data_IF_941978100101
#
_entry.id   IF_941978100101
#
_cell.length_a   1.000
_cell.length_b   1.000
_cell.length_c   1.000
_cell.angle_alpha   90.00
_cell.angle_beta   90.00
_cell.angle_gamma   90.00
#
_symmetry.space_group_name_H-M   'P 1'
#
loop_
_entity.id
_entity.type
_entity.pdbx_description
1 polymer ?
#
# COMPACT_ATOMS: atom_id res chain seq x y z
N UNK A 1 24.51 -17.13 -5.48
CA UNK A 1 23.39 -17.62 -4.23
C UNK A 1 22.02 -17.37 -4.90
N UNK A 2 21.30 -15.66 -5.37
CA UNK A 2 20.48 -15.79 -6.02
C UNK A 2 19.76 -16.42 -7.07
N UNK A 3 20.30 -16.93 -7.83
CA UNK A 3 19.76 -17.83 -8.73
C UNK A 3 19.70 -19.30 -8.21
N UNK A 4 19.99 -19.40 -7.55
CA UNK A 4 19.92 -21.35 -6.48
C UNK A 4 18.92 -21.11 -6.02
N UNK A 5 18.18 -19.69 -5.33
CA UNK A 5 17.31 -19.56 -4.30
C UNK A 5 16.04 -19.14 -4.92
N UNK A 6 16.27 -18.63 -6.21
CA UNK A 6 15.13 -18.70 -7.22
C UNK A 6 14.79 -20.29 -7.67
N UNK A 7 15.87 -21.21 -8.42
CA UNK A 7 15.20 -21.81 -8.45
C UNK A 7 14.32 -22.82 -6.92
N UNK A 8 15.36 -22.97 -5.94
CA UNK A 8 14.29 -23.90 -4.50
C UNK A 8 13.06 -23.25 -4.66
N UNK A 9 12.72 -21.96 -4.47
CA UNK A 9 10.89 -21.08 -4.84
C UNK A 9 10.50 -21.73 -5.88
N UNK A 10 11.03 -21.73 -7.02
CA UNK A 10 10.06 -22.51 -8.08
C UNK A 10 9.92 -23.99 -7.93
N UNK A 11 11.30 -24.90 -7.46
CA UNK A 11 10.82 -26.47 -6.94
C UNK A 11 9.49 -26.48 -6.18
N UNK A 12 9.65 -25.51 -4.90
CA UNK A 12 8.73 -25.69 -3.72
C UNK A 12 7.45 -25.15 -4.76
N UNK A 13 7.28 -24.70 -5.09
CA UNK A 13 5.50 -23.87 -6.21
C UNK A 13 5.63 -24.78 -6.74
N UNK A 14 6.28 -25.82 -7.44
CA UNK A 14 5.62 -26.65 -8.84
C UNK A 14 5.70 -27.98 -7.44
N UNK A 15 5.84 -28.04 -6.76
CA UNK A 15 5.62 -29.73 -5.78
C UNK A 15 4.38 -29.26 -5.15
N UNK A 16 3.73 -27.62 -5.12
CA UNK A 16 2.66 -27.70 -4.67
C UNK A 16 2.52 -27.76 -2.62
N UNK A 17 4.17 -28.15 -2.18
CA UNK A 17 4.51 -28.27 -0.77
C UNK A 17 4.76 -27.03 0.16
N UNK A 18 3.80 -26.05 -0.90
CA UNK A 18 4.56 -24.56 0.03
C UNK A 18 4.37 -24.73 1.65
N UNK A 19 3.23 -25.07 2.00
CA UNK A 19 2.64 -25.46 3.61
C UNK A 19 3.84 -26.17 4.09
N UNK A 20 5.16 -26.95 3.74
CA UNK A 20 6.41 -28.02 4.25
C UNK A 20 7.44 -27.55 4.81
N UNK A 21 7.12 -26.58 3.37
CA UNK A 21 8.63 -25.59 3.18
C UNK A 21 8.47 -24.19 3.99
N UNK A 22 7.54 -23.82 4.76
CA UNK A 22 6.98 -22.84 4.51
C UNK A 22 8.11 -21.85 5.28
N UNK A 23 8.39 -22.41 6.45
CA UNK A 23 9.97 -21.59 7.19
C UNK A 23 11.38 -21.26 5.89
N UNK A 24 11.02 -22.17 4.86
CA UNK A 24 12.46 -21.86 3.51
C UNK A 24 11.74 -20.16 3.40
N UNK A 25 10.45 -20.58 2.71
CA UNK A 25 9.74 -19.42 2.01
C UNK A 25 10.38 -18.07 3.25
N UNK A 26 9.76 -18.40 3.97
CA UNK A 26 9.57 -17.18 5.52
C UNK A 26 11.05 -16.42 4.75
N UNK A 27 12.18 -17.64 5.08
CA UNK A 27 13.37 -16.75 5.12
C UNK A 27 14.21 -16.31 4.04
N UNK A 28 13.98 -16.79 3.05
CA UNK A 28 13.89 -16.28 1.84
C UNK A 28 12.99 -14.72 1.48
N UNK A 29 12.10 -14.57 1.94
CA UNK A 29 11.32 -13.48 1.89
C UNK A 29 11.95 -12.63 2.79
N UNK A 30 12.03 -13.00 3.53
CA UNK A 30 13.08 -12.13 4.74
C UNK A 30 14.42 -11.52 3.90
N UNK A 31 15.40 -12.48 3.98
CA UNK A 31 16.31 -11.97 2.92
C UNK A 31 16.19 -11.40 1.91
N UNK A 32 15.52 -11.00 0.67
CA UNK A 32 14.87 -10.66 -0.14
C UNK A 32 14.23 -9.05 0.48
N UNK A 33 13.44 -8.86 1.59
CA UNK A 33 13.32 -7.88 2.35
C UNK A 33 14.42 -6.82 3.06
N UNK A 34 15.65 -7.44 3.30
CA UNK A 34 16.78 -6.95 3.52
C UNK A 34 17.46 -6.20 2.79
N UNK A 35 17.27 -6.91 1.11
CA UNK A 35 18.34 -6.23 -0.07
C UNK A 35 17.49 -5.12 -0.19
N UNK A 36 16.44 -5.01 -0.27
CA UNK A 36 15.25 -3.85 -0.44
C UNK A 36 15.88 -2.73 0.57
N UNK A 37 15.84 -3.42 1.60
CA UNK A 37 15.92 -1.71 3.01
C UNK A 37 17.10 -1.34 2.87
N UNK A 38 18.17 -2.06 2.38
CA UNK A 38 19.71 -1.86 2.48
C UNK A 38 19.41 -0.21 1.65
N UNK A 39 18.66 -0.20 0.55
CA UNK A 39 19.06 1.06 0.08
C UNK A 39 20.61 1.14 -1.12
N UNK A 40 20.76 0.32 -1.30
CA UNK A 40 22.26 -0.03 -2.67
C UNK A 40 21.43 0.50 -3.44
N UNK A 41 22.22 0.77 -4.40
CA UNK A 41 21.85 0.72 -6.21
C UNK A 41 22.03 -0.20 -6.45
N UNK A 42 20.79 -1.13 -6.61
CA UNK A 42 20.97 -2.78 -6.97
C UNK A 42 21.41 -2.71 -8.62
N UNK A 43 22.24 -3.60 -9.12
CA UNK A 43 22.24 -3.63 -10.71
C UNK A 43 21.29 -4.53 -10.79
N UNK A 44 20.70 -4.29 -12.44
CA UNK A 44 19.61 -4.85 -13.20
C UNK A 44 19.86 -6.44 -13.10
N UNK A 45 20.80 -7.18 -12.94
CA UNK A 45 20.90 -8.54 -13.02
C UNK A 45 20.62 -8.92 -11.38
N UNK A 46 20.70 -8.25 -10.37
CA UNK A 46 20.11 -8.59 -9.20
C UNK A 46 18.75 -8.46 -8.95
N UNK A 47 18.39 -7.31 -9.27
CA UNK A 47 16.78 -6.83 -9.55
C UNK A 47 16.12 -7.66 -9.77
N UNK A 48 16.54 -8.35 -11.48
CA UNK A 48 16.08 -9.05 -12.37
C UNK A 48 15.67 -10.69 -11.62
N UNK A 49 17.05 -10.77 -10.61
CA UNK A 49 17.05 -12.04 -9.96
C UNK A 49 15.85 -12.34 -8.89
N UNK A 50 15.76 -10.89 -7.75
CA UNK A 50 14.86 -10.56 -6.80
C UNK A 50 13.67 -10.61 -7.32
N UNK A 51 13.43 -9.82 -8.40
CA UNK A 51 11.82 -9.96 -8.78
C UNK A 51 11.34 -11.30 -9.21
N UNK A 52 12.15 -11.79 -9.53
CA UNK A 52 12.11 -13.21 -10.45
C UNK A 52 11.56 -14.22 -8.58
N UNK A 53 12.34 -14.34 -7.67
CA UNK A 53 12.04 -14.57 -6.82
C UNK A 53 11.12 -14.32 -5.97
N UNK A 54 10.35 -12.99 -5.88
CA UNK A 54 9.39 -12.53 -5.57
C UNK A 54 7.87 -13.02 -6.41
N UNK A 55 8.15 -12.79 -7.23
CA UNK A 55 7.21 -13.45 -8.09
C UNK A 55 6.85 -14.97 -7.92
N UNK A 56 7.69 -15.56 -7.98
CA UNK A 56 7.77 -17.50 -7.64
C UNK A 56 7.15 -17.76 -6.15
N UNK A 57 7.63 -16.59 -5.42
CA UNK A 57 6.73 -16.62 -3.69
C UNK A 57 5.27 -16.31 -3.83
N UNK A 58 4.86 -15.41 -4.34
CA UNK A 58 3.75 -14.90 -4.91
C UNK A 58 2.59 -16.16 -5.11
N UNK A 59 3.18 -16.73 -6.49
CA UNK A 59 2.50 -17.69 -6.71
C UNK A 59 2.23 -19.01 -6.32
N UNK A 60 3.52 -19.62 -5.18
CA UNK A 60 3.58 -20.64 -4.63
C UNK A 60 2.18 -20.79 -3.41
N UNK A 61 1.70 -19.71 -3.65
CA UNK A 61 0.42 -20.08 -2.25
C UNK A 61 1.27 -19.58 -0.94
N UNK A 62 1.66 -18.69 -0.48
CA UNK A 62 1.83 -18.26 0.65
C UNK A 62 1.34 -18.25 1.80
N UNK A 63 1.76 -19.03 3.12
CA UNK A 63 1.42 -18.15 4.56
C UNK A 63 1.23 -17.34 4.29
N UNK A 64 0.34 -16.29 5.62
CA UNK A 64 -0.50 -15.29 5.78
C UNK A 64 0.98 -14.69 6.33
N UNK A 65 1.52 -15.01 7.23
CA UNK A 65 3.53 -14.17 7.49
C UNK A 65 4.24 -14.35 6.40
N UNK A 66 4.07 -14.83 5.31
CA UNK A 66 5.00 -14.74 4.10
C UNK A 66 4.22 -13.95 3.01
N UNK A 67 2.54 -13.79 3.16
CA UNK A 67 2.03 -12.82 2.50
C UNK A 67 2.41 -11.38 2.68
N UNK A 68 2.35 -11.32 4.06
CA UNK A 68 3.05 -9.40 5.13
C UNK A 68 4.17 -9.45 4.84
N UNK A 69 5.24 -10.03 4.50
CA UNK A 69 6.50 -9.90 3.91
C UNK A 69 6.93 -9.64 2.18
N UNK A 70 5.99 -10.28 1.65
CA UNK A 70 5.63 -9.54 0.79
C UNK A 70 4.86 -8.37 0.07
N UNK A 71 3.65 -7.81 1.03
CA UNK A 71 3.08 -6.66 1.05
C UNK A 71 4.37 -5.50 1.26
N UNK A 72 5.25 -6.18 2.15
CA UNK A 72 6.50 -5.14 2.79
C UNK A 72 7.65 -4.83 1.32
N UNK A 73 7.74 -6.11 0.98
CA UNK A 73 8.97 -5.88 -0.29
C UNK A 73 8.32 -4.91 -1.28
N UNK A 74 6.65 -5.01 -1.44
CA UNK A 74 6.15 -4.29 -2.36
C UNK A 74 6.28 -2.64 -1.99
N UNK A 75 6.20 -2.62 -0.68
CA UNK A 75 6.17 -1.06 -0.40
C UNK A 75 7.54 -0.71 -0.43
N UNK A 76 8.59 -1.38 -0.21
CA UNK A 76 10.26 -0.87 0.10
C UNK A 76 10.70 -0.97 -1.61
N UNK A 77 10.05 -1.76 -2.87
CA UNK A 77 10.35 -1.95 -4.13
C UNK A 77 9.38 -0.46 -4.73
N UNK A 78 8.11 0.06 -4.08
CA UNK A 78 7.56 0.87 -5.10
C UNK A 78 8.25 2.06 -5.56
N UNK A 79 9.36 2.41 -5.59
CA UNK A 79 10.14 3.42 -5.98
C UNK A 79 10.87 2.99 -6.82
N UNK A 80 10.97 1.50 -6.95
CA UNK A 80 11.67 0.88 -8.11
C UNK A 80 10.63 0.80 -9.41
N UNK A 81 10.37 1.27 -10.24
CA UNK A 81 9.68 1.15 -11.16
C UNK A 81 9.63 -0.07 -12.68
N UNK A 82 11.00 -0.63 -12.58
CA UNK A 82 11.00 -1.24 -13.24
C UNK A 82 10.26 -2.61 -12.36
N UNK A 83 10.93 -2.76 -11.13
CA UNK A 83 10.16 -4.21 -10.31
C UNK A 83 8.75 -3.86 -10.56
N UNK A 84 8.29 -2.82 -9.81
CA UNK A 84 6.42 -2.52 -9.90
C UNK A 84 6.06 -3.00 -11.68
N UNK A 85 6.85 -2.75 -12.31
CA UNK A 85 6.36 -3.18 -14.16
C UNK A 85 6.58 -4.48 -13.98
N UNK A 86 7.98 -5.05 -13.58
CA UNK A 86 8.21 -6.46 -14.31
C UNK A 86 6.78 -7.22 -12.73
N UNK A 87 6.28 -7.21 -11.96
CA UNK A 87 5.40 -8.30 -10.92
C UNK A 87 4.39 -7.32 -11.79
N UNK A 88 3.89 -7.06 -12.57
CA UNK A 88 2.86 -6.68 -13.21
C UNK A 88 2.64 -6.98 -14.73
N UNK A 89 4.05 -6.79 -15.51
CA UNK A 89 3.72 -6.97 -17.12
C UNK A 89 4.02 -8.24 -17.93
N UNK A 90 3.23 -9.36 -17.45
CA UNK A 90 3.06 -10.50 -17.68
C UNK A 90 1.97 -11.20 -17.53
N UNK A 91 0.72 -10.63 -17.90
CA UNK A 91 -0.76 -11.49 -18.07
C UNK A 91 -0.72 -11.68 -19.54
N UNK A 92 -0.19 -12.43 -20.59
CA UNK A 92 -0.08 -12.83 -22.28
C UNK A 92 -1.67 -13.09 -22.31
N UNK A 93 -2.86 -12.72 -21.16
CA UNK A 93 -3.96 -12.91 -21.57
C UNK A 93 -4.68 -12.44 -20.79
N UNK A 94 -6.01 -11.78 -21.15
CA UNK A 94 -6.99 -10.81 -20.52
C UNK A 94 -7.92 -12.23 -20.18
N UNK A 95 -7.64 -13.08 -19.14
CA UNK A 95 -8.18 -14.51 -18.69
C UNK A 95 -8.64 -13.38 -17.23
N UNK A 96 -9.59 -12.75 -17.12
CA UNK A 96 -10.53 -12.73 -15.70
C UNK A 96 -10.55 -13.75 -14.84
N UNK A 97 -9.45 -13.91 -14.00
CA UNK A 97 -9.16 -14.88 -13.33
C UNK A 97 -10.03 -14.44 -11.55
N UNK A 98 -11.53 -15.45 -12.09
CA UNK A 98 -12.79 -14.88 -10.81
C UNK A 98 -11.88 -15.25 -9.54
N UNK A 99 -11.92 -14.76 -8.39
CA UNK A 99 -11.55 -14.76 -7.03
C UNK A 99 -11.89 -16.47 -6.68
N UNK A 100 -12.73 -17.29 -6.95
CA UNK A 100 -12.80 -18.57 -6.57
C UNK A 100 -11.90 -19.91 -6.91
N UNK A 101 -11.11 -19.26 -7.89
CA UNK A 101 -9.91 -19.95 -8.58
C UNK A 101 -8.50 -19.60 -8.16
N UNK A 102 -8.26 -19.55 -6.72
CA UNK A 102 -6.56 -20.02 -6.05
C UNK A 102 -6.24 -20.63 -6.64
N UNK A 103 -6.44 -22.03 -7.55
CA UNK A 103 -5.94 -23.03 -7.63
C UNK A 103 -5.70 -22.93 -9.08
N UNK A 104 -6.03 -22.05 -9.71
CA UNK A 104 -5.30 -21.98 -11.38
C UNK A 104 -4.23 -20.81 -11.67
N UNK A 105 -3.65 -20.47 -10.53
CA UNK A 105 -2.50 -19.16 -10.39
C UNK A 105 -1.19 -19.95 -11.37
N UNK A 106 -0.55 -19.87 -12.38
CA UNK A 106 0.10 -20.51 -13.02
C UNK A 106 1.61 -19.20 -12.57
N UNK A 107 3.21 -19.93 -13.29
CA UNK A 107 4.04 -18.86 -13.23
C UNK A 107 4.00 -17.95 -14.53
N UNK A 108 2.48 -17.91 -15.21
CA UNK A 108 2.17 -16.52 -16.15
C UNK A 108 1.09 -15.73 -15.49
N UNK A 109 0.65 -16.06 -14.50
CA UNK A 109 -0.26 -15.25 -14.06
C UNK A 109 0.15 -13.81 -13.50
N UNK A 110 -0.24 -12.82 -13.77
CA UNK A 110 0.18 -11.75 -12.81
C UNK A 110 0.71 -11.34 -11.36
N UNK A 111 1.78 -11.12 -10.97
CA UNK A 111 1.76 -11.78 -9.58
C UNK A 111 0.76 -10.47 -8.53
N UNK A 112 0.95 -9.84 -8.93
CA UNK A 112 0.14 -8.38 -8.29
C UNK A 112 -1.40 -8.41 -8.07
N UNK A 113 -2.12 -9.24 -9.16
CA UNK A 113 -3.02 -9.30 -9.07
C UNK A 113 -3.20 -11.11 -8.26
N UNK A 114 -2.38 -11.75 -8.24
CA UNK A 114 -2.65 -12.72 -7.37
C UNK A 114 -2.34 -12.25 -5.76
N UNK A 115 -1.50 -11.70 -5.78
CA UNK A 115 -1.17 -10.69 -4.39
C UNK A 115 -2.20 -10.42 -3.47
N UNK A 116 -3.06 -9.52 -4.47
CA UNK A 116 -4.39 -8.97 -4.30
C UNK A 116 -5.32 -9.27 -4.07
N UNK A 117 -5.37 -10.83 -5.24
CA UNK A 117 -6.92 -11.51 -4.67
C UNK A 117 -6.34 -12.71 -3.19
N UNK A 118 -5.35 -13.23 -2.80
CA UNK A 118 -4.60 -13.47 -1.45
C UNK A 118 -5.59 -12.61 -0.41
N UNK A 119 -4.76 -11.36 -0.58
CA UNK A 119 -5.03 -10.22 0.20
C UNK A 119 -7.15 -10.65 0.82
N UNK A 120 -7.80 -10.43 -0.42
CA UNK A 120 -8.73 -10.12 -0.44
C UNK A 120 -9.33 -11.39 0.73
N UNK A 121 -8.94 -12.87 0.05
CA UNK A 121 -9.50 -13.87 0.88
C UNK A 121 -9.44 -14.46 2.48
N UNK A 122 -8.45 -12.77 3.05
CA UNK A 122 -8.20 -13.42 3.91
C UNK A 122 -9.45 -13.25 5.15
N UNK A 123 -9.07 -13.84 6.35
CA UNK A 123 -10.04 -14.22 7.16
C UNK A 123 -10.61 -12.41 7.41
N UNK A 124 -11.68 -11.89 8.24
CA UNK A 124 -11.86 -10.78 8.33
C UNK A 124 -11.69 -10.14 9.04
N UNK A 125 -10.60 -10.48 10.06
CA UNK A 125 -9.61 -9.71 10.75
C UNK A 125 -8.12 -10.60 10.15
N UNK A 126 -7.47 -9.56 9.35
CA UNK A 126 -5.92 -9.45 9.04
C UNK A 126 -5.16 -9.60 9.97
N UNK A 127 -4.21 -9.63 10.34
CA UNK A 127 -3.20 -9.27 11.55
C UNK A 127 -2.78 -7.85 11.43
N UNK A 128 -2.75 -6.72 12.29
CA UNK A 128 -2.21 -5.92 12.41
C UNK A 128 -1.24 -5.01 11.54
N UNK A 129 0.15 -6.13 11.48
CA UNK A 129 1.10 -6.16 10.63
C UNK A 129 0.97 -5.85 9.25
N UNK A 130 0.38 -6.81 8.77
CA UNK A 130 -0.08 -7.11 7.59
C UNK A 130 -1.32 -5.68 7.11
N UNK A 131 -1.58 -5.19 7.84
CA UNK A 131 -2.71 -4.08 7.26
C UNK A 131 -2.20 -2.71 7.25
N UNK A 132 -0.73 -2.79 8.47
CA UNK A 132 -0.35 -1.35 8.44
C UNK A 132 0.79 -1.89 6.74
N UNK A 133 1.32 -3.04 6.74
CA UNK A 133 2.38 -3.04 5.42
C UNK A 133 1.38 -2.69 4.22
N UNK A 134 -0.02 -3.03 4.15
CA UNK A 134 -0.67 -3.06 2.89
C UNK A 134 -0.91 -1.08 2.98
N UNK A 135 -1.17 -0.39 4.06
CA UNK A 135 -1.74 0.60 3.63
C UNK A 135 -0.70 1.79 3.67
N UNK A 136 0.70 1.28 4.07
CA UNK A 136 2.12 2.08 3.39
C UNK A 136 2.76 1.80 2.35
N UNK A 137 2.06 0.99 1.59
CA UNK A 137 2.71 0.04 0.26
C UNK A 137 1.53 1.32 -0.91
N UNK A 138 -0.01 1.33 -0.61
CA UNK A 138 -0.92 1.88 -1.48
C UNK A 138 -0.67 3.60 -1.17
N UNK A 139 -0.17 3.88 0.08
CA UNK A 139 0.51 5.59 0.30
C UNK A 139 1.61 5.63 -0.63
N UNK A 140 2.60 4.89 -0.50
CA UNK A 140 3.75 5.40 -1.51
C UNK A 140 3.38 5.40 -2.66
N UNK A 141 2.45 4.07 -3.02
CA UNK A 141 2.03 3.87 -4.78
C UNK A 141 1.64 5.69 -4.98
N UNK A 142 0.37 6.34 -4.23
CA UNK A 142 0.07 7.10 -4.16
C UNK A 142 0.96 8.53 -4.45
N UNK A 143 1.88 8.50 -3.62
CA UNK A 143 2.93 9.77 -3.32
C UNK A 143 3.95 9.77 -4.93
N UNK A 144 4.04 8.45 -5.76
CA UNK A 144 4.62 7.79 -6.77
C UNK A 144 4.17 8.71 -7.95
N UNK A 145 4.37 9.57 -8.75
CA UNK A 145 3.47 9.93 -9.98
C UNK A 145 3.73 8.72 -11.11
N UNK A 146 2.93 8.34 -11.72
CA UNK A 146 3.02 7.24 -12.63
C UNK A 146 4.18 8.28 -14.03
N UNK A 147 4.69 7.01 -14.22
CA UNK A 147 6.03 6.90 -15.20
C UNK A 147 5.05 6.79 -16.36
N UNK A 148 5.14 8.23 -17.08
CA UNK A 148 4.34 8.27 -18.04
C UNK A 148 3.97 7.10 -19.83
N UNK A 149 3.12 6.51 -19.87
CA UNK A 149 2.76 5.89 -21.48
C UNK A 149 3.33 4.47 -21.58
N UNK A 150 3.98 3.66 -20.68
CA UNK A 150 4.16 2.38 -20.82
C UNK A 150 2.37 1.69 -20.46
N UNK A 151 2.04 1.15 -20.81
CA UNK A 151 0.60 -0.02 -20.19
C UNK A 151 1.37 -1.16 -19.95
N UNK A 152 1.75 -1.49 -18.45
CA UNK A 152 1.52 -3.11 -17.86
C UNK A 152 -0.07 -3.34 -17.35
N UNK A 153 -0.27 -4.37 -16.94
CA UNK A 153 -1.53 -4.42 -16.80
C UNK A 153 -1.76 -3.59 -15.72
N UNK A 154 -3.19 -2.86 -15.65
CA UNK A 154 -3.64 -2.56 -14.82
C UNK A 154 -4.73 -2.52 -13.50
N UNK A 155 -4.06 -3.48 -12.80
CA UNK A 155 -3.90 -4.29 -11.91
C UNK A 155 -3.39 -2.51 -10.43
N UNK A 156 -3.34 -1.53 -10.70
CA UNK A 156 -3.86 -0.66 -9.52
C UNK A 156 -5.28 -0.12 -8.72
N UNK A 157 -6.12 -0.95 -9.98
CA UNK A 157 -7.61 -0.62 -10.01
C UNK A 157 -7.68 -1.64 -8.31
N UNK A 158 -7.13 -2.62 -8.86
CA UNK A 158 -7.24 -4.01 -7.81
C UNK A 158 -6.72 -3.36 -6.49
N UNK A 159 -5.94 -2.85 -6.60
CA UNK A 159 -4.63 -2.54 -5.08
C UNK A 159 -5.15 -0.80 -4.52
N UNK A 160 -6.24 -0.85 -4.98
CA UNK A 160 -7.07 0.61 -4.37
C UNK A 160 -8.45 0.39 -4.19
N UNK A 161 -8.75 -1.02 -4.98
CA UNK A 161 -10.09 -2.07 -3.94
C UNK A 161 -9.81 -2.21 -2.78
N UNK A 162 -8.34 -3.06 -2.86
CA UNK A 162 -8.16 -3.88 -1.94
C UNK A 162 -7.41 -2.84 -0.88
N UNK A 163 -7.34 -1.64 -0.72
CA UNK A 163 -7.17 -0.64 -0.22
C UNK A 163 -8.15 -0.21 0.63
N UNK A 164 -9.59 0.28 0.32
CA UNK A 164 -10.72 0.47 0.98
C UNK A 164 -11.10 -0.70 1.94
N UNK A 165 -11.18 -1.89 1.95
CA UNK A 165 -11.21 -3.38 2.65
C UNK A 165 -9.99 -3.47 3.75
N UNK A 166 -9.04 -3.00 3.67
CA UNK A 166 -7.76 -3.01 4.86
C UNK A 166 -8.31 -1.81 5.15
N UNK A 167 -8.42 -0.35 5.00
CA UNK A 167 -8.31 0.62 5.37
C UNK A 167 -10.15 0.34 6.47
N UNK A 168 -11.20 0.26 6.07
CA UNK A 168 -12.46 -0.76 6.68
C UNK A 168 -11.74 -1.09 7.48
N UNK A 169 -11.46 -2.25 7.59
CA UNK A 169 -10.85 -3.52 8.17
C UNK A 169 -10.04 -2.26 9.49
N UNK A 170 -9.51 -1.70 9.64
CA UNK A 170 -8.20 -0.49 10.66
C UNK A 170 -9.13 0.00 11.30
N UNK A 171 -10.23 0.67 10.44
CA UNK A 171 -11.25 1.95 11.23
C UNK A 171 -12.17 1.51 11.97
N UNK A 172 -13.17 0.63 11.42
CA UNK A 172 -14.05 -0.35 12.13
C UNK A 172 -13.62 -1.16 13.17
N UNK A 173 -12.72 -1.65 13.33
CA UNK A 173 -11.80 -2.57 14.23
C UNK A 173 -11.15 -2.24 15.25
N UNK A 174 -10.34 -1.28 14.46
CA UNK A 174 -9.63 -1.10 15.60
C UNK A 174 -9.75 0.27 16.49
N UNK A 175 -10.65 1.14 15.84
CA UNK A 175 -11.36 2.02 16.48
C UNK A 175 -12.04 1.69 17.40
N UNK A 176 -12.85 0.65 17.38
CA UNK A 176 -13.69 -0.19 18.75
C UNK A 176 -12.39 -0.52 19.74
N UNK A 177 -11.61 -1.15 19.42
CA UNK A 177 -10.65 -1.79 20.17
C UNK A 177 -9.98 -0.52 21.12
N UNK A 178 -9.60 0.53 20.78
CA UNK A 178 -8.80 1.25 20.92
C UNK A 178 -9.23 1.95 22.39
N UNK A 179 -10.39 1.98 22.25
CA UNK A 179 -11.19 2.04 24.13
C UNK A 179 -10.44 0.97 24.89
N UNK A 180 -10.95 -0.18 24.30
CA UNK A 180 -10.65 -1.54 25.64
C UNK A 180 -9.57 -1.48 25.76
N UNK A 181 -8.37 -1.35 24.76
CA UNK A 181 -6.92 -1.81 24.89
C UNK A 181 -6.26 -1.37 25.93
N UNK A 182 -5.72 -2.08 27.08
CA UNK A 182 -5.08 -1.48 28.18
C UNK A 182 -3.34 -1.13 27.64
N UNK A 183 -2.74 -1.84 26.83
CA UNK A 183 -1.70 -1.64 26.45
C UNK A 183 -1.27 -0.32 26.04
N UNK A 184 -0.29 0.49 25.77
CA UNK A 184 -0.11 1.91 25.57
C UNK A 184 0.59 1.81 24.40
N UNK A 185 1.51 0.65 24.16
CA UNK A 185 2.02 0.43 22.77
C UNK A 185 1.09 -0.22 21.70
N UNK A 186 0.20 -0.66 22.17
CA UNK A 186 -0.60 -1.32 21.13
C UNK A 186 -1.99 -0.16 20.73
N UNK A 187 -2.16 0.32 21.35
CA UNK A 187 -2.83 1.79 21.90
C UNK A 187 -2.09 2.80 20.48
N UNK A 188 -0.72 2.78 20.56
CA UNK A 188 -0.25 3.68 19.57
C UNK A 188 -0.28 2.76 18.18
N UNK A 189 0.17 2.00 18.01
CA UNK A 189 -0.08 0.86 16.66
C UNK A 189 -1.54 0.61 16.00
N UNK A 190 -2.24 0.69 16.85
CA UNK A 190 -3.69 1.11 16.40
C UNK A 190 -3.71 2.60 15.48
N UNK A 191 -3.39 3.37 16.70
CA UNK A 191 -3.50 5.10 15.94
C UNK A 191 -2.43 5.33 14.59
N UNK A 192 -1.31 4.97 14.90
CA UNK A 192 -0.78 4.60 13.04
C UNK A 192 -1.55 4.12 12.26
N UNK A 193 -1.78 2.92 12.64
CA UNK A 193 -2.60 2.70 11.35
C UNK A 193 -4.17 3.05 10.83
N UNK A 194 -4.46 3.84 11.75
CA UNK A 194 -6.00 4.67 11.33
C UNK A 194 -5.55 6.04 10.88
N UNK A 195 -4.33 6.72 11.40
CA UNK A 195 -3.47 7.74 10.81
C UNK A 195 -3.39 7.60 9.48
N UNK A 196 -3.00 6.14 9.62
CA UNK A 196 -2.02 6.00 7.81
C UNK A 196 -3.51 5.65 6.60
N UNK A 197 -4.55 5.29 7.26
CA UNK A 197 -5.57 5.40 6.39
C UNK A 197 -6.27 5.97 6.17
N UNK A 198 -6.77 7.59 6.65
CA UNK A 198 -6.90 8.08 6.97
C UNK A 198 -6.08 9.64 5.84
N UNK A 199 -4.94 9.51 6.00
CA UNK A 199 -3.73 10.15 5.15
C UNK A 199 -4.32 9.16 4.15
N UNK A 200 -4.15 8.34 3.92
CA UNK A 200 -4.25 7.54 2.04
C UNK A 200 -5.53 7.91 1.02
N UNK A 201 -6.83 7.75 2.37
CA UNK A 201 -8.11 8.42 1.64
C UNK A 201 -7.95 9.85 1.47
N UNK A 202 -6.86 10.97 2.08
CA UNK A 202 -7.13 11.95 1.88
C UNK A 202 -6.69 12.48 0.37
N UNK A 203 -5.32 11.45 0.39
CA UNK A 203 -4.80 11.75 -1.15
C UNK A 203 -5.29 10.47 -2.15
N UNK A 204 -6.53 10.14 -1.75
CA UNK A 204 -6.96 9.59 -3.11
C UNK A 204 -8.25 10.66 -3.30
N UNK A 205 -9.20 11.40 -2.39
CA UNK A 205 -10.19 12.74 -2.76
C UNK A 205 -9.45 13.84 -3.16
N UNK A 206 -7.60 13.52 -3.40
CA UNK A 206 -7.14 14.55 -4.27
C UNK A 206 -6.76 14.30 -6.03
N UNK A 207 -6.50 12.76 -5.89
CA UNK A 207 -6.76 12.05 -7.67
C UNK A 207 -7.47 12.65 -8.23
N UNK A 208 -7.70 12.67 -9.33
CA UNK A 208 -8.44 13.10 -10.08
C UNK A 208 -8.85 11.87 -10.77
N UNK A 209 -7.81 10.67 -11.17
CA UNK A 209 -7.89 9.55 -11.69
C UNK A 209 -8.05 8.54 -11.00
N UNK A 210 -8.52 9.00 -9.79
CA UNK A 210 -9.02 8.28 -8.56
C UNK A 210 -10.40 8.43 -8.33
N UNK A 211 -11.22 8.92 -9.04
CA UNK A 211 -12.67 9.29 -8.68
C UNK A 211 -13.54 8.24 -8.58
N UNK A 212 -13.09 6.76 -9.30
CA UNK A 212 -13.96 5.60 -9.42
C UNK A 212 -14.30 4.91 -7.84
N UNK A 213 -12.79 5.32 -7.25
CA UNK A 213 -12.66 4.80 -5.79
C UNK A 213 -13.81 5.39 -5.21
N UNK A 214 -13.98 7.15 -5.23
CA UNK A 214 -15.24 7.60 -4.61
C UNK A 214 -16.34 7.48 -4.49
N UNK A 215 -16.74 7.19 -5.64
CA UNK A 215 -17.92 6.26 -5.99
C UNK A 215 -18.35 4.62 -5.08
N UNK A 216 -17.39 4.42 -4.38
CA UNK A 216 -17.62 3.35 -4.17
C UNK A 216 -18.49 3.53 -2.62
N UNK A 217 -19.79 2.79 -2.15
CA UNK A 217 -20.45 3.21 -1.12
C UNK A 217 -19.33 3.23 0.52
N UNK A 218 -18.40 2.08 0.09
CA UNK A 218 -16.83 1.66 1.42
C UNK A 218 -16.59 2.86 1.53
N UNK A 219 -16.16 4.00 0.89
CA UNK A 219 -15.69 5.26 0.59
C UNK A 219 -16.01 5.94 1.33
N UNK A 220 -17.51 6.59 1.12
CA UNK A 220 -18.02 7.35 1.98
C UNK A 220 -18.17 6.70 3.09
N UNK A 221 -18.77 5.60 3.38
CA UNK A 221 -18.65 4.92 4.88
C UNK A 221 -17.74 5.35 5.93
N UNK A 222 -16.38 4.58 5.07
CA UNK A 222 -14.92 4.97 5.90
C UNK A 222 -14.75 6.62 6.04
N UNK A 223 -15.21 7.60 5.79
CA UNK A 223 -15.19 9.06 5.75
C UNK A 223 -16.15 9.05 6.82
N UNK A 224 -16.95 8.58 6.95
CA UNK A 224 -18.20 9.40 8.00
C UNK A 224 -17.65 8.86 9.29
N UNK A 225 -16.85 6.99 8.83
CA UNK A 225 -16.19 6.57 10.36
C UNK A 225 -15.32 7.07 11.17
N UNK A 226 -14.67 7.38 10.18
CA UNK A 226 -13.30 8.60 10.91
C UNK A 226 -13.32 9.84 11.54
N UNK A 227 -14.72 10.30 10.85
CA UNK A 227 -15.04 11.98 11.11
C UNK A 227 -16.09 11.23 12.88
N UNK A 228 -16.58 10.34 12.66
CA UNK A 228 -17.13 9.89 14.05
C UNK A 228 -16.24 9.46 15.28
N UNK A 229 -15.12 9.05 14.66
CA UNK A 229 -14.48 8.32 15.62
C UNK A 229 -13.86 9.43 16.78
N UNK A 230 -13.79 8.48 18.18
CA UNK A 230 -13.23 9.26 18.98
C UNK A 230 -11.66 9.41 18.95
N UNK A 231 -10.65 9.07 18.03
CA UNK A 231 -9.62 9.06 17.58
C UNK A 231 -9.24 10.79 17.44
N UNK A 232 -8.11 11.52 18.28
CA UNK A 232 -7.76 12.59 17.85
C UNK A 232 -6.85 12.50 17.23
N UNK A 233 -7.50 12.22 15.44
CA UNK A 233 -6.48 12.16 14.82
C UNK A 233 -5.71 13.41 14.13
N UNK A 234 -4.56 13.03 14.63
CA UNK A 234 -3.70 15.24 14.10
C UNK A 234 -2.83 14.68 12.66
N UNK A 235 -3.05 15.08 11.52
CA UNK A 235 -2.54 14.81 10.65
C UNK A 235 -1.10 15.92 10.85
N UNK A 236 0.43 15.00 10.94
CA UNK A 236 1.14 16.03 11.44
C UNK A 236 1.61 17.02 10.26
N UNK A 237 1.84 18.12 10.71
CA UNK A 237 2.08 19.08 10.27
C UNK A 237 3.42 18.93 8.93
N UNK A 238 4.30 18.29 9.18
CA UNK A 238 5.20 17.57 7.97
C UNK A 238 4.32 16.86 6.96
N UNK A 239 3.32 15.92 7.35
CA UNK A 239 2.82 15.06 6.17
C UNK A 239 1.51 16.35 5.52
N UNK A 240 1.22 17.38 6.44
CA UNK A 240 0.53 18.51 5.87
C UNK A 240 1.38 18.97 4.52
N UNK A 241 2.68 19.36 4.62
CA UNK A 241 3.58 20.25 4.44
C UNK A 241 4.01 19.30 2.72
N UNK A 242 4.51 17.95 2.99
CA UNK A 242 4.55 16.93 2.26
C UNK A 242 3.37 17.03 0.94
N UNK A 243 1.94 17.19 1.26
CA UNK A 243 0.62 17.23 0.83
C UNK A 243 1.32 18.60 -0.34
N UNK A 244 1.02 19.46 0.21
CA UNK A 244 0.86 20.88 -0.04
C UNK A 244 2.33 21.15 -1.09
N UNK A 245 3.58 20.46 -0.28
CA UNK A 245 4.31 21.14 -1.48
C UNK A 245 4.65 20.18 -2.77
N UNK A 246 3.78 19.59 -3.42
CA UNK A 246 2.89 18.79 -4.46
C UNK A 246 2.21 19.68 -5.59
N UNK A 247 1.33 20.98 -4.60
CA UNK A 247 1.12 21.86 -5.41
C UNK A 247 1.74 22.88 -5.85
N UNK A 248 2.49 23.23 -5.42
CA UNK A 248 3.31 24.45 -5.47
C UNK A 248 4.39 24.44 -7.13
N UNK A 249 4.86 23.28 -7.29
CA UNK A 249 5.95 23.02 -8.69
C UNK A 249 4.73 23.54 -9.73
N UNK A 250 3.88 24.36 -9.67
CA UNK A 250 2.96 24.27 -10.72
C UNK A 250 3.11 25.65 -11.01
N UNK A 251 3.41 27.44 -10.69
CA UNK A 251 3.73 28.81 -11.01
C UNK A 251 4.90 28.99 -11.39
N UNK A 252 5.27 29.51 -12.68
CA UNK A 252 6.35 30.39 -12.83
C UNK A 252 5.35 31.97 -12.84
N UNK A 253 5.55 32.86 -11.93
CA UNK A 253 5.54 34.38 -12.09
C UNK A 253 6.47 34.65 -11.19
N UNK A 254 7.15 35.33 -12.24
CA UNK A 254 7.86 36.72 -12.28
C UNK A 254 7.15 38.01 -11.57
N UNK A 255 8.06 38.07 -10.45
CA UNK A 255 8.68 39.69 -10.11
C UNK A 255 7.17 41.00 -9.49
N UNK A 256 6.92 41.66 -8.80
CA UNK A 256 7.46 43.21 -8.68
C UNK A 256 6.77 43.28 -7.15
N UNK A 257 8.10 43.96 -6.39
CA UNK A 257 8.19 44.65 -5.29
C UNK A 257 7.33 45.04 -3.80
N UNK A 258 8.33 44.97 -2.90
CA UNK A 258 8.02 45.38 -1.52
C UNK A 258 7.63 46.45 -1.05
N UNK A 259 7.37 46.88 0.19
CA UNK A 259 7.15 46.33 1.49
C UNK A 259 6.01 46.63 2.69
N UNK A 260 5.44 46.33 3.53
CA UNK A 260 5.01 47.18 4.46
C UNK A 260 4.86 46.13 6.28
N UNK A 261 5.14 46.23 6.92
CA UNK A 261 5.39 46.42 8.71
C UNK A 261 4.21 45.36 9.06
N UNK A 262 4.74 44.33 10.09
CA UNK A 262 4.03 43.61 11.15
C UNK A 262 2.66 44.03 11.55
N UNK A 263 2.24 42.59 11.89
CA UNK A 263 1.50 42.27 13.37
C UNK A 263 1.46 40.88 13.72
N UNK A 264 2.10 40.41 14.60
CA UNK A 264 1.70 38.95 16.13
C UNK A 264 0.20 38.51 16.08
N UNK A 265 -0.20 37.51 15.66
CA UNK A 265 -1.63 36.98 16.12
C UNK A 265 -1.33 35.62 16.19
N UNK A 266 -1.45 35.19 17.55
CA UNK A 266 -1.86 33.54 18.03
C UNK A 266 -3.35 33.25 17.41
N UNK A 267 -3.14 32.18 16.70
CA UNK A 267 -4.20 31.17 16.53
C UNK A 267 -3.51 29.72 16.22
N UNK A 268 -4.06 28.47 17.21
CA UNK A 268 -5.11 28.60 17.48
C UNK A 268 -5.98 27.84 16.25
N UNK A 269 -6.31 26.65 16.61
CA UNK A 269 -7.59 25.81 15.97
C UNK A 269 -7.48 26.20 14.33
N UNK A 270 -7.05 25.49 13.74
CA UNK A 270 -7.41 25.19 12.00
C UNK A 270 -7.23 23.77 11.64
N UNK A 271 -8.11 22.81 12.10
CA UNK A 271 -8.33 21.57 11.82
C UNK A 271 -9.66 20.89 11.62
N UNK A 272 -10.93 22.01 11.72
CA UNK A 272 -12.33 21.34 11.28
C UNK A 272 -12.49 22.54 10.20
N UNK A 273 -12.18 23.27 9.19
CA UNK A 273 -12.42 23.36 8.02
C UNK A 273 -11.85 22.57 6.55
N UNK A 274 -11.14 21.54 6.72
CA UNK A 274 -10.55 21.22 5.77
C UNK A 274 -12.11 20.18 4.93
N UNK A 275 -12.67 19.90 5.75
CA UNK A 275 -13.81 18.94 5.66
C UNK A 275 -15.57 19.59 5.47
N UNK A 276 -15.30 20.33 5.45
CA UNK A 276 -16.75 21.40 5.87
C UNK A 276 -17.48 21.89 4.12
N UNK A 277 -16.30 21.08 3.46
CA UNK A 277 -16.52 21.91 1.87
C UNK A 277 -17.57 20.66 1.39
N UNK A 278 -17.86 19.68 1.89
CA UNK A 278 -18.47 18.17 1.61
C UNK A 278 -19.89 18.65 2.02
N UNK A 279 -20.64 19.79 1.24
CA UNK A 279 -22.13 19.79 1.43
C UNK A 279 -22.76 18.59 0.32
N UNK A 280 -23.74 17.74 1.22
CA UNK A 280 -24.46 16.25 0.65
C UNK A 280 -25.37 17.03 -0.93
#
# INVERSE_FOLDING_TARGET
>A
MLPTLKQLVTLIGAQNRTKSYNGVILSISHLILEIFHQKLSLSDTTLNLVTGIVKEVIVSRPAPAVLELCVRIMSESAYCPRVQEALCAQSATSSYCSSDLVHSFSPSSCPLHVLCTYLELLPPSPPPPLIRAYLAWTRTLLLRKPASNSRPCDCRTEVFHGFLTMAWIAVQTFCRDFNSEPCPVKKHEIQECVELAYQTLFMIKQDKQLIFLQREGVYEALLLRLKSSNLKISISDKSRQGLLSQEERKTPISTHRKPALARSVICGDHLDEEFNDLDI
#
